data_IF_640270731085
#
_entry.id   IF_640270731085
#
_cell.length_a   1.000
_cell.length_b   1.000
_cell.length_c   1.000
_cell.angle_alpha   90.00
_cell.angle_beta   90.00
_cell.angle_gamma   90.00
#
_symmetry.space_group_name_H-M   'P 1'
#
loop_
_entity.id
_entity.type
_entity.pdbx_description
1 polymer ?
#
# COMPACT_ATOMS: atom_id res chain seq x y z
N UNK A 1 -17.25 17.36 1.62
CA UNK A 1 -16.24 15.75 1.27
C UNK A 1 -16.73 14.79 0.05
N UNK A 2 -16.43 15.39 -0.77
CA UNK A 2 -16.21 13.90 -2.00
C UNK A 2 -16.66 12.90 -1.26
N UNK A 3 -17.82 12.09 -1.78
CA UNK A 3 -17.70 11.01 -1.48
C UNK A 3 -16.92 9.64 -2.52
N UNK A 4 -15.96 9.36 -2.00
CA UNK A 4 -15.22 8.07 -2.97
C UNK A 4 -15.76 7.28 -3.28
N UNK A 5 -16.00 7.54 -4.86
CA UNK A 5 -16.58 6.36 -5.88
C UNK A 5 -16.07 4.97 -5.54
N UNK A 6 -17.02 3.98 -5.85
CA UNK A 6 -16.39 2.36 -6.50
C UNK A 6 -15.73 2.59 -7.70
N UNK A 7 -14.64 2.29 -8.16
CA UNK A 7 -13.35 2.24 -9.27
C UNK A 7 -13.03 3.89 -9.40
N UNK A 8 -12.85 4.40 -8.50
CA UNK A 8 -11.85 5.83 -8.10
C UNK A 8 -10.11 5.36 -8.09
N UNK A 9 -9.91 6.03 -8.90
CA UNK A 9 -8.39 6.11 -8.93
C UNK A 9 -7.66 7.29 -8.56
N UNK A 10 -6.62 7.13 -7.65
CA UNK A 10 -5.77 8.45 -7.66
C UNK A 10 -4.28 7.66 -7.84
N UNK A 11 -3.71 9.12 -8.59
CA UNK A 11 -2.51 8.95 -8.93
C UNK A 11 -1.84 9.82 -7.91
N UNK A 12 -0.57 10.04 -7.94
CA UNK A 12 0.44 10.57 -7.33
C UNK A 12 0.74 12.11 -8.31
N UNK A 13 1.30 13.11 -7.70
CA UNK A 13 1.65 14.43 -8.63
C UNK A 13 2.92 13.84 -9.69
N UNK A 14 3.95 13.23 -8.92
CA UNK A 14 4.86 12.27 -9.74
C UNK A 14 4.93 10.84 -10.91
N UNK A 15 3.72 10.70 -10.92
CA UNK A 15 2.70 9.35 -11.68
C UNK A 15 3.59 7.95 -10.91
N UNK A 16 3.71 7.86 -10.28
CA UNK A 16 4.62 6.62 -9.39
C UNK A 16 4.09 5.94 -8.69
N UNK A 17 2.60 6.41 -8.09
CA UNK A 17 1.76 5.42 -7.33
C UNK A 17 0.45 5.69 -7.61
N UNK A 18 -0.65 5.04 -8.20
CA UNK A 18 -1.65 4.59 -8.50
C UNK A 18 -2.34 3.98 -7.50
N UNK A 19 -3.80 4.51 -6.87
CA UNK A 19 -4.49 3.70 -5.69
C UNK A 19 -5.70 3.50 -6.56
N UNK A 20 -6.44 2.41 -6.65
CA UNK A 20 -7.28 2.38 -7.23
C UNK A 20 -8.48 1.69 -5.55
N UNK A 21 -9.39 1.71 -5.82
CA UNK A 21 -10.47 1.69 -4.93
C UNK A 21 -11.28 0.86 -5.31
N UNK A 22 -11.48 -0.47 -4.98
CA UNK A 22 -12.77 -1.55 -5.03
C UNK A 22 -13.25 -1.69 -3.82
N UNK A 23 -13.81 -0.99 -2.83
CA UNK A 23 -14.52 -1.17 -1.78
C UNK A 23 -15.52 0.31 -1.79
N UNK A 24 -16.20 0.33 -1.19
CA UNK A 24 -17.46 1.05 -1.06
C UNK A 24 -17.29 1.96 0.64
N UNK A 25 -17.27 3.48 0.59
CA UNK A 25 -17.35 4.11 1.55
C UNK A 25 -16.17 3.56 2.69
N UNK A 26 -15.28 3.80 1.67
CA UNK A 26 -13.10 4.30 2.45
C UNK A 26 -13.23 5.30 2.56
N UNK A 27 -12.77 6.09 3.46
CA UNK A 27 -12.44 7.33 4.31
C UNK A 27 -11.38 8.53 3.36
N UNK A 28 -11.73 9.42 2.89
CA UNK A 28 -10.80 10.13 2.13
C UNK A 28 -9.59 9.84 2.92
N UNK A 29 -9.10 9.89 4.49
CA UNK A 29 -8.02 10.41 5.12
C UNK A 29 -7.00 8.83 5.01
N UNK A 30 -7.54 7.57 4.78
CA UNK A 30 -7.11 6.45 4.20
C UNK A 30 -6.59 6.27 3.01
N UNK A 31 -7.19 7.20 2.03
CA UNK A 31 -6.52 7.17 0.55
C UNK A 31 -5.11 8.31 0.64
N UNK A 32 -5.05 9.54 1.52
CA UNK A 32 -4.22 10.17 1.62
C UNK A 32 -2.90 9.16 2.65
N UNK A 33 -3.49 8.53 3.21
CA UNK A 33 -2.28 7.42 4.09
C UNK A 33 -1.95 6.68 3.39
N UNK A 34 -2.56 6.17 2.31
CA UNK A 34 -1.91 4.94 1.53
C UNK A 34 -1.00 5.64 0.93
N UNK A 35 -1.45 6.73 0.19
CA UNK A 35 -0.26 7.52 -0.71
C UNK A 35 0.91 8.03 -0.33
N UNK A 36 0.61 8.57 0.92
CA UNK A 36 1.54 9.15 1.72
C UNK A 36 2.79 8.09 2.07
N UNK A 37 2.59 6.63 2.72
CA UNK A 37 3.05 5.23 2.57
C UNK A 37 3.56 5.02 1.85
N UNK A 38 3.31 5.16 0.49
CA UNK A 38 3.43 4.58 -0.39
C UNK A 38 4.84 5.26 -1.10
N UNK A 39 5.08 6.66 -1.47
CA UNK A 39 5.23 7.45 -1.44
C UNK A 39 6.77 7.47 -0.62
N UNK A 40 6.18 7.51 0.46
CA UNK A 40 7.39 7.79 1.61
C UNK A 40 8.42 6.47 1.18
N UNK A 41 7.67 5.13 1.26
CA UNK A 41 8.39 3.60 1.03
C UNK A 41 9.69 3.87 -0.15
N UNK A 42 9.03 4.25 -1.48
CA UNK A 42 9.37 4.33 -2.79
C UNK A 42 11.00 5.30 -2.05
N UNK A 43 10.37 6.16 -1.33
CA UNK A 43 11.56 7.13 -1.16
C UNK A 43 12.75 7.03 -0.41
N UNK A 44 12.43 5.89 0.76
CA UNK A 44 12.64 5.14 1.58
C UNK A 44 14.30 4.79 1.31
N UNK A 45 14.65 4.18 -0.41
CA UNK A 45 15.17 3.71 -0.66
C UNK A 45 15.79 4.39 -2.14
N UNK A 46 16.99 4.82 -1.81
CA UNK A 46 17.69 5.20 -3.03
C UNK A 46 17.73 4.47 -4.30
N UNK A 47 16.15 4.00 -4.66
CA UNK A 47 16.30 2.78 -5.81
C UNK A 47 16.31 3.58 -7.18
N UNK A 48 17.20 2.83 -7.94
CA UNK A 48 17.89 3.18 -9.37
C UNK A 48 16.74 2.02 -10.55
N UNK A 49 15.78 2.19 -10.41
CA UNK A 49 14.85 1.10 -11.40
C UNK A 49 13.21 1.62 -11.31
N UNK A 50 12.64 0.49 -11.86
CA UNK A 50 11.06 1.03 -11.83
C UNK A 50 10.80 1.38 -10.50
N UNK A 51 10.12 2.57 -10.73
CA UNK A 51 9.47 3.35 -9.60
C UNK A 51 7.76 3.40 -9.33
N UNK A 52 7.26 2.84 -10.56
CA UNK A 52 5.67 2.80 -10.38
C UNK A 52 5.09 1.78 -10.03
N UNK A 53 4.36 1.86 -9.03
CA UNK A 53 3.31 0.95 -8.71
C UNK A 53 1.77 1.29 -8.37
N UNK A 54 1.11 0.12 -7.98
CA UNK A 54 -0.84 0.20 -8.17
C UNK A 54 -0.83 -0.56 -6.75
N UNK A 55 -1.66 0.28 -6.08
CA UNK A 55 -2.17 0.11 -4.79
C UNK A 55 -3.42 -0.63 -5.07
N UNK A 56 -4.03 -1.52 -4.76
CA UNK A 56 -5.64 -2.02 -4.73
C UNK A 56 -6.34 -1.98 -3.50
N UNK A 57 -7.09 -1.03 -3.21
CA UNK A 57 -7.63 -1.07 -1.81
C UNK A 57 -8.89 -1.97 -1.98
N UNK A 58 -9.19 -3.05 -1.25
CA UNK A 58 -10.10 -3.89 -1.28
C UNK A 58 -11.25 -4.80 0.02
N UNK A 59 -12.12 -5.50 -0.69
CA UNK A 59 -12.15 -6.77 0.17
C UNK A 59 -12.02 -7.94 0.50
N UNK A 60 -12.34 -8.84 1.82
CA UNK A 60 -11.95 -9.96 2.09
C UNK A 60 -12.21 -10.83 1.07
N UNK A 61 -13.30 -10.52 0.14
CA UNK A 61 -13.90 -11.96 -0.63
C UNK A 61 -13.01 -11.26 -1.98
N UNK A 62 -12.63 -10.10 -2.47
CA UNK A 62 -11.83 -9.39 -3.58
C UNK A 62 -10.03 -10.57 -3.11
N UNK A 63 -9.72 -10.38 -2.03
CA UNK A 63 -8.50 -10.83 -1.91
C UNK A 63 -7.97 -12.18 -1.40
N UNK A 64 -8.94 -12.93 -0.92
CA UNK A 64 -8.92 -13.92 -1.18
C UNK A 64 -9.12 -15.04 -2.82
N UNK A 65 -9.95 -14.29 -3.58
CA UNK A 65 -9.94 -14.52 -4.96
C UNK A 65 -8.93 -14.63 -5.46
N UNK A 66 -8.25 -13.34 -5.09
CA UNK A 66 -7.02 -13.03 -5.91
C UNK A 66 -5.75 -13.97 -5.09
N UNK A 67 -6.11 -14.35 -3.84
CA UNK A 67 -4.87 -15.23 -3.32
C UNK A 67 -5.16 -16.44 -3.91
N UNK A 68 -6.37 -16.95 -4.80
CA UNK A 68 -6.32 -18.37 -5.15
C UNK A 68 -6.06 -18.62 -6.36
N UNK A 69 -6.14 -17.25 -6.97
CA UNK A 69 -5.72 -17.44 -8.89
C UNK A 69 -4.36 -17.23 -8.95
N UNK A 70 -4.00 -16.73 -7.93
CA UNK A 70 -2.28 -15.79 -8.43
C UNK A 70 -1.56 -17.12 -7.42
N UNK A 71 -1.61 -17.55 -5.95
CA UNK A 71 -1.54 -18.56 -5.39
C UNK A 71 -2.25 -19.82 -5.03
N UNK A 72 -3.16 -20.10 -5.64
CA UNK A 72 -3.48 -21.29 -5.45
C UNK A 72 -4.56 -21.41 -4.62
N UNK A 73 -3.73 -20.08 -2.92
CA UNK A 73 -4.28 -20.95 -1.95
C UNK A 73 -5.74 -19.89 -1.84
N UNK A 74 -7.09 -20.69 -1.19
CA UNK A 74 -8.42 -20.40 -1.24
C UNK A 74 -8.26 -19.38 0.78
N UNK A 75 -7.69 -18.61 0.87
CA UNK A 75 -7.41 -17.60 2.30
C UNK A 75 -7.50 -16.06 1.84
N UNK A 76 -8.17 -15.63 2.70
CA UNK A 76 -7.96 -14.16 3.08
C UNK A 76 -6.38 -13.87 3.41
N UNK A 77 -5.68 -13.19 3.02
CA UNK A 77 -4.18 -12.97 3.16
C UNK A 77 -4.64 -11.19 3.33
N UNK A 78 -3.30 -10.65 3.93
CA UNK A 78 -3.42 -9.33 4.27
C UNK A 78 -2.90 -8.19 3.61
N UNK A 79 -1.77 -8.77 2.65
CA UNK A 79 -1.35 -7.97 1.71
C UNK A 79 -0.36 -9.01 0.45
N UNK A 80 -1.32 -8.94 -1.09
CA UNK A 80 -0.46 -9.21 -2.07
C UNK A 80 0.75 -8.66 -2.51
N UNK A 81 1.25 -8.77 -2.85
CA UNK A 81 2.26 -8.22 -3.80
C UNK A 81 2.81 -8.95 -4.97
N UNK A 82 2.68 -8.29 -6.04
CA UNK A 82 3.29 -8.88 -7.69
C UNK A 82 4.27 -7.44 -8.33
N UNK A 83 5.55 -8.62 -8.70
CA UNK A 83 6.27 -8.19 -9.70
C UNK A 83 5.89 -7.87 -10.79
N UNK A 84 6.43 -6.94 -11.21
CA UNK A 84 6.25 -7.29 -13.00
C UNK A 84 6.74 -8.11 -13.78
N UNK A 85 8.08 -8.68 -13.11
CA UNK A 85 9.27 -9.33 -13.75
C UNK A 85 8.53 -10.90 -13.31
N UNK A 86 7.76 -11.55 -12.54
CA UNK A 86 7.72 -13.31 -12.09
C UNK A 86 6.51 -13.51 -12.40
N UNK A 87 5.45 -12.81 -12.01
CA UNK A 87 4.10 -13.07 -11.86
C UNK A 87 3.31 -12.49 -12.91
N UNK A 88 2.29 -13.19 -13.58
CA UNK A 88 2.02 -12.86 -14.81
C UNK A 88 0.50 -12.01 -14.78
N UNK A 89 0.00 -11.68 -15.88
CA UNK A 89 -1.26 -10.75 -16.30
C UNK A 89 -2.65 -10.67 -14.98
N UNK A 90 -2.99 -9.13 -14.57
CA UNK A 90 -3.75 -9.15 -13.65
C UNK A 90 -5.08 -9.63 -14.18
N UNK A 91 -6.32 -10.59 -13.61
CA UNK A 91 -7.70 -10.83 -14.22
C UNK A 91 -8.23 -9.37 -14.37
N UNK A 92 -8.88 -8.89 -16.04
CA UNK A 92 -9.57 -8.06 -15.91
C UNK A 92 -10.53 -7.38 -14.91
N UNK A 93 -9.82 -6.24 -13.53
CA UNK A 93 -10.23 -5.68 -13.26
C UNK A 93 -9.86 -4.41 -14.38
N UNK A 94 -11.10 -4.21 -15.40
CA UNK A 94 -11.06 -2.76 -15.98
C UNK A 94 -9.79 -2.71 -17.11
N UNK A 95 -9.21 -3.40 -18.19
CA UNK A 95 -8.09 -3.41 -18.84
C UNK A 95 -7.57 -1.87 -19.08
N UNK A 96 -6.76 -1.71 -18.10
CA UNK A 96 -5.79 -0.68 -18.04
C UNK A 96 -4.91 -0.95 -19.50
N UNK A 97 -4.63 -0.11 -20.54
CA UNK A 97 -4.18 -0.48 -21.82
C UNK A 97 -2.90 0.60 -21.39
N UNK A 98 -2.04 0.41 -20.94
CA UNK A 98 -0.55 1.25 -20.92
C UNK A 98 -0.54 2.04 -22.10
N UNK A 99 -0.09 3.05 -21.65
CA UNK A 99 -0.25 4.58 -22.81
C UNK A 99 0.78 4.34 -23.35
N UNK A 100 2.18 3.44 -23.12
CA UNK A 100 3.07 3.29 -24.14
C UNK A 100 4.43 2.07 -23.21
N UNK A 101 4.52 1.46 -24.56
CA UNK A 101 6.07 0.75 -23.85
C UNK A 101 7.11 0.74 -23.17
N UNK A 102 7.61 2.10 -22.94
CA UNK A 102 8.20 3.02 -21.84
C UNK A 102 7.20 3.08 -20.72
N UNK A 103 6.38 2.92 -20.67
CA UNK A 103 5.87 2.87 -19.26
C UNK A 103 5.51 1.12 -18.49
N UNK A 104 5.62 0.15 -19.22
CA UNK A 104 6.09 -1.09 -18.55
C UNK A 104 7.44 -1.02 -17.90
N UNK A 105 8.28 -0.23 -18.32
CA UNK A 105 9.53 -0.28 -18.12
C UNK A 105 9.71 -0.20 -16.79
N UNK A 106 8.90 1.21 -16.25
CA UNK A 106 8.94 1.25 -15.13
C UNK A 106 7.94 0.96 -13.86
N UNK A 107 7.34 0.01 -13.91
CA UNK A 107 6.45 -0.62 -13.39
C UNK A 107 7.28 -1.73 -12.44
N UNK A 108 6.97 -1.14 -10.73
CA UNK A 108 7.75 -2.18 -9.85
C UNK A 108 6.64 -3.41 -9.65
N UNK A 109 5.91 -3.01 -9.55
CA UNK A 109 4.63 -4.12 -9.27
C UNK A 109 2.95 -3.71 -8.64
N UNK A 110 2.46 -4.41 -8.19
CA UNK A 110 0.80 -4.01 -7.85
C UNK A 110 1.50 -4.59 -6.35
N UNK A 111 0.55 -4.09 -5.61
CA UNK A 111 0.02 -4.46 -4.00
C UNK A 111 -2.06 -4.36 -3.98
N UNK A 112 -2.55 -5.87 -3.06
CA UNK A 112 -3.53 -5.46 -2.97
C UNK A 112 -3.84 -5.58 -1.23
N UNK A 113 -4.54 -4.86 -0.63
CA UNK A 113 -5.05 -4.52 0.38
C UNK A 113 -6.15 -4.61 1.00
N UNK A 114 -6.22 -5.63 1.83
CA UNK A 114 -7.81 -5.46 2.65
C UNK A 114 -8.17 -4.63 3.73
N UNK A 115 -8.71 -3.48 3.52
CA UNK A 115 -9.14 -2.79 4.79
C UNK A 115 -9.99 -3.93 6.18
N UNK A 116 -11.45 -4.34 5.58
CA UNK A 116 -11.71 -5.49 6.57
C UNK A 116 -10.72 -6.17 7.41
N UNK A 117 -9.28 -6.82 6.67
CA UNK A 117 -8.81 -7.68 7.64
C UNK A 117 -7.29 -7.04 8.50
N UNK A 118 -7.25 -5.19 7.84
CA UNK A 118 -6.51 -4.64 8.12
C UNK A 118 -7.38 -4.39 9.93
N UNK A 119 -8.24 -3.92 9.69
CA UNK A 119 -9.09 -3.69 10.87
C UNK A 119 -9.08 -4.61 11.91
N UNK A 120 -9.22 -5.99 11.74
CA UNK A 120 -9.18 -7.19 12.47
C UNK A 120 -7.69 -7.16 13.24
N UNK A 121 -6.73 -7.15 12.55
CA UNK A 121 -5.53 -6.95 12.99
C UNK A 121 -4.89 -5.81 13.76
N UNK A 122 -5.56 -4.83 13.85
CA UNK A 122 -5.27 -3.50 14.33
C UNK A 122 -5.97 -3.77 15.86
N UNK A 123 -7.10 -4.73 15.17
CA UNK A 123 -8.08 -4.84 16.96
C UNK A 123 -7.39 -6.00 17.91
N UNK A 124 -6.95 -7.12 16.90
CA UNK A 124 -6.23 -7.93 17.29
C UNK A 124 -4.73 -7.78 18.21
N UNK A 125 -4.36 -6.73 17.49
CA UNK A 125 -2.63 -6.27 18.18
C UNK A 125 -2.72 -5.33 19.00
N UNK A 126 -3.78 -4.38 19.18
CA UNK A 126 -4.28 -3.33 20.33
C UNK A 126 -4.00 -2.14 19.71
N UNK A 127 -3.45 -1.98 17.94
CA UNK A 127 -2.79 -0.83 17.36
C UNK A 127 -4.36 -0.13 16.60
N UNK A 128 -4.33 1.14 16.08
CA UNK A 128 -5.34 1.55 15.12
C UNK A 128 -5.37 1.30 13.85
N UNK A 129 -6.51 1.18 13.31
CA UNK A 129 -6.88 0.68 12.03
C UNK A 129 -6.12 1.37 10.99
N UNK A 130 -5.50 2.97 11.24
CA UNK A 130 -4.87 3.51 10.09
C UNK A 130 -3.59 3.08 10.12
N UNK A 131 -2.73 2.97 11.69
CA UNK A 131 -1.55 2.26 12.12
C UNK A 131 -1.06 0.85 11.20
N UNK A 132 -2.44 0.01 10.94
CA UNK A 132 -2.28 -1.39 10.41
C UNK A 132 -2.39 -1.00 8.86
N UNK A 133 -3.18 -0.53 8.40
CA UNK A 133 -3.08 -0.25 6.85
C UNK A 133 -1.46 0.50 6.57
N UNK A 134 -1.57 1.45 6.96
CA UNK A 134 -0.16 2.61 6.72
C UNK A 134 1.37 0.86 6.85
N UNK A 135 1.23 0.10 7.89
CA UNK A 135 2.00 -0.82 7.91
C UNK A 135 1.88 -1.90 7.12
N UNK A 136 0.69 -2.30 6.30
CA UNK A 136 0.71 -3.31 5.34
C UNK A 136 1.13 -2.84 4.15
N UNK A 137 1.06 -1.53 3.86
CA UNK A 137 1.29 -0.56 2.58
C UNK A 137 2.53 -0.79 2.42
N UNK A 138 3.11 0.00 3.79
CA UNK A 138 4.77 -0.26 3.80
C UNK A 138 5.40 -1.78 3.47
N UNK A 139 4.48 -2.77 4.06
CA UNK A 139 5.27 -4.21 4.06
C UNK A 139 5.05 -4.86 2.80
N UNK A 140 4.22 -4.36 2.25
CA UNK A 140 3.69 -4.62 0.66
C UNK A 140 4.83 -4.60 -0.62
N UNK A 141 4.96 -3.44 0.05
CA UNK A 141 5.93 -2.42 -1.39
C UNK A 141 7.76 -2.87 -1.25
N UNK A 142 7.96 -2.66 0.49
CA UNK A 142 9.06 -3.72 1.01
C UNK A 142 9.15 -4.60 0.24
N UNK A 143 8.56 -5.67 -0.04
CA UNK A 143 8.43 -6.74 -0.83
C UNK A 143 9.09 -6.76 -2.02
N UNK A 144 8.25 -5.61 -2.93
CA UNK A 144 8.37 -5.54 -4.14
C UNK A 144 9.73 -4.73 -4.75
N UNK A 145 9.85 -3.95 -3.59
CA UNK A 145 11.60 -3.57 -3.70
C UNK A 145 12.82 -4.38 -3.09
N UNK A 146 12.74 -6.00 -3.18
CA UNK A 146 13.10 -6.91 -2.92
C UNK A 146 13.62 -7.50 -1.46
N UNK A 147 13.09 -6.63 -0.84
CA UNK A 147 13.15 -7.05 1.10
C UNK A 147 12.14 -8.32 1.03
N UNK A 148 12.71 -9.31 1.96
CA UNK A 148 12.24 -10.77 2.72
C UNK A 148 12.18 -10.70 3.90
N UNK A 149 11.03 -11.17 4.70
CA UNK A 149 11.24 -11.72 6.24
C UNK A 149 11.86 -13.64 6.36
N UNK A 150 11.75 -14.36 5.24
CA UNK A 150 12.11 -15.26 5.36
C UNK A 150 13.09 -15.68 6.21
N UNK A 151 13.75 -15.67 6.39
CA UNK A 151 15.23 -15.85 7.32
C UNK A 151 15.35 -14.83 8.72
N UNK A 152 15.54 -15.02 9.77
CA UNK A 152 15.67 -14.12 10.99
C UNK A 152 16.58 -12.40 10.85
N UNK A 153 17.37 -12.76 9.94
CA UNK A 153 17.91 -11.03 9.71
C UNK A 153 17.49 -10.61 8.63
N UNK A 154 16.81 -11.46 8.04
CA UNK A 154 16.01 -10.31 6.68
C UNK A 154 14.75 -9.51 7.09
N UNK A 155 14.25 -10.84 8.31
CA UNK A 155 13.08 -10.07 8.96
C UNK A 155 13.37 -9.16 10.22
N UNK A 156 14.31 -8.91 10.50
CA UNK A 156 15.13 -7.76 11.39
C UNK A 156 15.44 -6.30 10.12
N UNK A 157 15.79 -6.77 9.24
CA UNK A 157 15.86 -5.34 8.33
C UNK A 157 14.76 -5.03 7.56
N UNK A 158 13.79 -5.79 7.50
CA UNK A 158 12.56 -5.43 6.58
C UNK A 158 11.78 -4.84 8.01
N UNK A 159 11.31 -4.96 9.28
CA UNK A 159 10.79 -4.39 10.30
C UNK A 159 11.54 -3.60 10.91
N UNK A 160 12.71 -3.17 10.65
CA UNK A 160 13.70 -2.03 10.98
C UNK A 160 13.01 -0.90 10.27
N UNK A 161 12.81 -1.26 8.86
CA UNK A 161 12.74 -0.33 7.55
C UNK A 161 11.10 0.17 7.90
N UNK A 162 10.51 -0.83 8.20
CA UNK A 162 8.92 -0.47 7.99
C UNK A 162 8.53 0.20 9.45
N UNK A 163 9.28 -0.03 10.36
CA UNK A 163 8.55 0.67 11.64
C UNK A 163 9.36 2.33 11.63
N UNK A 164 10.90 2.50 10.67
CA UNK A 164 11.64 3.83 10.53
C UNK A 164 10.61 4.77 9.72
N UNK A 165 9.53 3.92 8.19
CA UNK A 165 9.25 4.77 7.35
C UNK A 165 7.92 5.15 8.68
N UNK A 166 7.07 4.21 9.09
CA UNK A 166 5.87 4.17 9.70
C UNK A 166 5.93 5.20 11.20
N UNK A 167 7.37 5.26 11.75
CA UNK A 167 7.65 6.32 12.44
C UNK A 167 7.40 7.94 11.56
N UNK A 168 8.10 7.80 10.43
CA UNK A 168 8.22 9.65 9.74
C UNK A 168 6.74 9.82 9.50
N UNK A 169 5.63 8.82 9.07
CA UNK A 169 4.12 8.81 8.76
C UNK A 169 3.79 9.85 9.73
N UNK A 170 3.81 9.29 11.00
CA UNK A 170 2.96 9.41 12.41
C UNK A 170 3.25 10.37 12.88
N UNK A 171 4.71 10.83 12.90
CA UNK A 171 5.44 11.56 13.78
C UNK A 171 5.05 13.16 13.48
N UNK A 172 5.04 12.94 12.16
CA UNK A 172 4.70 14.76 11.66
C UNK A 172 3.05 14.87 11.69
N UNK A 173 2.05 14.42 12.53
CA UNK A 173 1.41 14.32 13.56
C UNK A 173 1.42 14.79 14.31
N UNK A 174 2.32 14.70 15.20
CA UNK A 174 3.22 15.03 16.41
C UNK A 174 3.18 16.73 16.54
N UNK A 175 3.96 17.17 15.57
CA UNK A 175 4.36 18.69 15.14
C UNK A 175 3.38 19.59 15.11
N UNK A 176 2.01 18.58 13.85
CA UNK A 176 1.01 19.95 13.39
C UNK A 176 0.00 20.52 14.82
N UNK A 177 0.45 19.12 15.93
CA UNK A 177 -0.58 18.98 16.83
C UNK A 177 0.02 20.10 17.83
N UNK A 178 1.09 20.21 18.39
CA UNK A 178 1.61 21.61 18.65
C UNK A 178 1.55 22.63 18.04
N UNK A 179 2.14 22.84 17.12
CA UNK A 179 1.64 24.17 16.09
C UNK A 179 0.24 24.76 16.26
N UNK A 180 -0.98 23.81 16.70
CA UNK A 180 -2.02 24.29 16.60
C UNK A 180 -2.66 25.17 18.15
N UNK A 181 -1.78 24.52 19.02
CA UNK A 181 -2.14 24.94 20.82
C UNK A 181 -1.26 26.44 21.11
N UNK A 182 -0.11 26.44 19.87
CA UNK A 182 0.55 27.56 20.52
C UNK A 182 -0.02 29.04 19.45
N UNK A 183 -0.67 29.08 18.52
CA UNK A 183 -1.28 29.98 17.74
C UNK A 183 -2.71 30.41 18.19
N UNK A 184 -2.65 30.01 19.80
CA UNK A 184 -4.13 30.47 20.58
C UNK A 184 -4.20 31.26 21.98
N UNK A 185 -3.36 31.98 22.00
CA UNK A 185 -2.33 32.81 23.34
C UNK A 185 -1.87 34.19 22.69
#
# INVERSE_FOLDING_TARGET
>A
MKSISYNDSFMSEDERVEIVIDLFGLPASNVDLIMKSALASLDSEQFIGPDRLTVMVTNDDRIRNLNREFKGEDKVTDVLSFNSETNGEWPDVAKWEPESEYTELRRLGDIAISIPQATRQAKESGKSPEQEIAMLTIHGILHLLGYDHAEPEEEKIMFSKTNAILSGIFTDCVEQTKAKQINHH
#
